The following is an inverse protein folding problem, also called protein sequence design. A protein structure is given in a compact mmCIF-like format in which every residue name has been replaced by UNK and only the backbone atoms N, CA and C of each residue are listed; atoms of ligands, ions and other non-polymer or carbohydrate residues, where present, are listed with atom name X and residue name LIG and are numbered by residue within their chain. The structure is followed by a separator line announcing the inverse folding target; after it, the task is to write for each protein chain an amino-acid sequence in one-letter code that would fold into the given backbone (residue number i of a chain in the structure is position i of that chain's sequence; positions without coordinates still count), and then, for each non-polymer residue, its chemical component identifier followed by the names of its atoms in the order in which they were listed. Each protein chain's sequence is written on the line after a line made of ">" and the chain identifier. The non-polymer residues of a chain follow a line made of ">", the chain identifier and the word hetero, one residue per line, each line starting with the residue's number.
data_IF_922595114531
#
_entry.id   IF_922595114531
#
_cell.length_a   1.000
_cell.length_b   1.000
_cell.length_c   1.000
_cell.angle_alpha   90.00
_cell.angle_beta   90.00
_cell.angle_gamma   90.00
#
_symmetry.space_group_name_H-M   'P 1'
#
loop_
_entity.id
_entity.type
_entity.pdbx_description
1 polymer ?
#
# COMPACT_ATOMS: atom_id res chain seq x y z
N UNK A 1 -15.28 18.28 -19.87
CA UNK A 1 -15.10 16.95 -19.22
C UNK A 1 -14.03 17.08 -18.28
N UNK A 2 -14.32 16.74 -16.88
CA UNK A 2 -13.53 16.78 -15.73
C UNK A 2 -13.58 15.76 -15.51
N UNK A 3 -12.42 15.31 -15.07
CA UNK A 3 -11.72 14.27 -14.36
C UNK A 3 -11.60 13.05 -14.54
N UNK A 4 -10.69 12.36 -15.51
CA UNK A 4 -9.88 11.28 -15.46
C UNK A 4 -9.47 11.55 -14.40
N UNK A 5 -10.11 10.98 -12.65
CA UNK A 5 -9.27 10.85 -11.28
C UNK A 5 -8.40 9.85 -12.13
N UNK A 6 -7.38 9.74 -11.99
CA UNK A 6 -6.68 8.72 -11.83
C UNK A 6 -6.71 7.58 -10.57
N UNK A 7 -6.37 6.14 -10.58
CA UNK A 7 -6.86 5.36 -9.76
C UNK A 7 -5.93 5.26 -8.94
N UNK A 8 -6.61 5.21 -7.73
CA UNK A 8 -5.29 5.33 -6.61
C UNK A 8 -4.38 4.33 -6.33
N UNK A 9 -3.39 4.54 -6.60
CA UNK A 9 -1.70 3.55 -6.77
C UNK A 9 -1.36 3.37 -5.26
N UNK A 10 -1.29 2.18 -5.18
CA UNK A 10 -0.08 1.42 -4.20
C UNK A 10 0.40 0.66 -4.52
N UNK A 11 1.77 0.48 -3.25
CA UNK A 11 2.89 -0.81 -3.39
C UNK A 11 2.52 -1.46 -1.90
N UNK A 12 3.04 -2.44 -2.04
CA UNK A 12 3.74 -3.70 -0.82
C UNK A 12 5.03 -3.44 -0.82
N UNK A 13 5.87 -3.98 0.61
CA UNK A 13 6.74 -4.27 1.04
C UNK A 13 7.12 -5.58 2.24
N UNK A 14 7.22 -6.41 2.40
CA UNK A 14 7.73 -6.90 3.61
C UNK A 14 8.76 -6.30 4.11
N UNK A 15 9.09 -5.64 5.33
CA UNK A 15 9.37 -5.06 6.14
C UNK A 15 10.17 -6.42 7.30
N UNK A 16 11.42 -6.60 7.04
CA UNK A 16 11.88 -7.45 7.91
C UNK A 16 13.68 -6.92 8.77
N UNK A 17 13.40 -5.60 8.80
CA UNK A 17 13.95 -4.48 9.80
C UNK A 17 13.79 -4.39 10.99
N UNK A 18 12.33 -5.01 11.44
CA UNK A 18 11.64 -5.32 12.95
C UNK A 18 11.89 -6.75 13.38
N UNK A 19 11.34 -7.00 14.77
CA UNK A 19 10.90 -8.08 14.96
C UNK A 19 9.65 -8.48 15.76
N UNK A 20 8.79 -9.20 15.60
CA UNK A 20 8.38 -9.24 13.96
C UNK A 20 8.38 -8.61 12.62
N UNK A 21 9.41 -9.15 11.67
CA UNK A 21 8.48 -8.17 10.23
C UNK A 21 7.10 -7.99 9.92
N UNK A 22 6.86 -7.47 9.33
CA UNK A 22 5.39 -6.92 9.03
C UNK A 22 5.36 -6.55 7.62
N UNK A 23 4.14 -6.19 7.16
CA UNK A 23 3.88 -5.69 6.00
C UNK A 23 4.06 -4.11 6.23
N UNK A 24 4.14 -3.49 4.67
CA UNK A 24 4.06 -2.10 4.92
C UNK A 24 3.31 -1.66 3.75
N UNK A 25 2.31 -0.78 3.36
CA UNK A 25 1.76 -0.93 2.35
C UNK A 25 1.81 1.02 1.98
N UNK A 26 2.09 1.34 0.73
CA UNK A 26 2.07 2.96 0.37
C UNK A 26 0.89 2.61 -0.78
N UNK A 27 0.47 3.93 0.08
CA UNK A 27 -1.46 4.47 -0.91
C UNK A 27 -0.92 5.97 -0.88
N UNK A 28 -1.17 5.80 -2.04
CA UNK A 28 -1.34 7.47 -3.02
C UNK A 28 -2.62 7.97 -2.63
N UNK A 29 -3.28 8.34 -1.95
CA UNK A 29 -4.20 9.32 -1.86
C UNK A 29 -4.46 10.63 -2.17
N UNK A 30 -4.94 10.90 -3.49
CA UNK A 30 -5.98 12.28 -3.87
C UNK A 30 -6.81 12.77 -2.43
N UNK A 31 -5.92 13.28 -1.89
CA UNK A 31 -6.76 14.19 -0.33
C UNK A 31 -7.26 15.47 -1.01
N UNK A 32 -8.65 16.22 -1.00
CA UNK A 32 -8.87 17.17 -0.83
C UNK A 32 -8.27 17.99 -0.01
N UNK A 33 -7.72 19.15 -0.05
CA UNK A 33 -7.61 20.13 1.25
C UNK A 33 -8.51 20.73 2.03
N UNK A 34 -9.85 20.29 1.87
CA UNK A 34 -10.58 20.40 2.92
C UNK A 34 -11.22 19.50 3.48
N UNK A 35 -10.80 18.41 3.69
CA UNK A 35 -11.53 17.47 4.54
C UNK A 35 -10.08 16.46 5.05
N UNK A 36 -9.32 16.61 5.90
CA UNK A 36 -8.07 15.34 6.61
C UNK A 36 -9.11 14.54 6.94
N UNK A 37 -8.25 13.69 6.76
CA UNK A 37 -9.24 11.90 6.91
C UNK A 37 -8.18 12.01 8.27
N UNK A 38 -9.12 11.73 9.12
CA UNK A 38 -8.96 11.13 10.47
C UNK A 38 -7.94 9.77 10.69
N UNK A 39 -6.66 10.24 11.71
CA UNK A 39 -6.50 8.88 11.73
C UNK A 39 -6.64 7.53 11.95
N UNK A 40 -8.00 7.76 12.75
CA UNK A 40 -8.97 6.13 13.18
C UNK A 40 -9.76 5.76 12.12
N UNK A 41 -9.72 6.54 10.79
CA UNK A 41 -10.13 6.14 9.77
C UNK A 41 -8.96 5.41 8.89
N UNK A 42 -7.48 5.76 9.18
CA UNK A 42 -6.32 4.63 9.18
C UNK A 42 -5.79 3.22 10.08
N UNK A 43 -6.42 3.49 11.30
CA UNK A 43 -6.63 2.39 11.60
C UNK A 43 -7.52 1.61 11.55
N UNK A 44 -8.86 1.84 11.16
CA UNK A 44 -9.72 1.04 10.56
C UNK A 44 -9.21 0.38 9.22
N UNK A 45 -8.99 1.16 8.35
CA UNK A 45 -8.50 0.48 7.07
C UNK A 45 -7.09 -0.42 7.27
N UNK A 46 -6.24 -0.47 8.37
CA UNK A 46 -5.02 -0.88 8.72
C UNK A 46 -6.18 -2.53 9.09
N UNK A 47 -6.58 -2.53 10.00
CA UNK A 47 -7.61 -3.41 10.12
C UNK A 47 -8.49 -4.42 9.40
N UNK A 48 -9.20 -3.76 8.78
CA UNK A 48 -9.90 -4.02 7.42
C UNK A 48 -9.11 -4.91 6.66
N UNK A 49 -7.94 -4.39 5.96
CA UNK A 49 -6.82 -5.19 5.38
C UNK A 49 -6.79 -6.29 5.99
N UNK A 50 -6.13 -6.38 7.21
CA UNK A 50 -5.39 -7.44 7.85
C UNK A 50 -7.02 -8.54 7.62
N UNK A 51 -7.82 -7.97 8.16
CA UNK A 51 -8.99 -9.24 8.18
C UNK A 51 -9.31 -9.30 6.73
N UNK A 52 -8.77 -8.97 5.37
CA UNK A 52 -8.82 -9.68 3.89
C UNK A 52 -7.56 -10.65 3.97
N UNK A 53 -6.86 -10.46 4.51
CA UNK A 53 -5.72 -12.03 4.51
C UNK A 53 -5.98 -12.98 4.63
N UNK A 54 -5.24 -14.01 4.19
CA UNK A 54 -5.65 -15.29 4.69
C UNK A 54 -5.26 -15.78 5.93
N UNK A 55 -5.98 -16.63 6.34
CA UNK A 55 -5.86 -17.51 7.47
C UNK A 55 -4.51 -17.52 8.42
N UNK A 56 -3.65 -17.79 7.40
CA UNK A 56 -2.49 -18.13 7.61
C UNK A 56 -1.93 -16.98 8.24
N UNK A 57 -1.82 -15.62 7.65
CA UNK A 57 -1.51 -13.60 7.78
C UNK A 57 -2.19 -13.93 9.45
N UNK A 58 -3.13 -13.86 8.94
CA UNK A 58 -4.07 -13.61 10.79
C UNK A 58 -3.62 -15.22 11.39
N UNK A 59 -3.31 -15.49 11.39
CA UNK A 59 -2.47 -16.83 12.54
C UNK A 59 -1.31 -16.69 13.11
N UNK A 60 -0.86 -16.46 12.37
CA UNK A 60 0.38 -15.33 12.41
C UNK A 60 0.39 -14.07 13.13
N UNK A 61 -0.14 -13.31 12.60
CA UNK A 61 -0.45 -11.57 13.87
C UNK A 61 -1.23 -11.63 14.78
N UNK A 62 -1.93 -13.05 15.11
CA UNK A 62 -2.86 -13.17 16.29
C UNK A 62 -2.43 -14.18 16.85
N UNK A 63 -2.10 -15.24 16.89
CA UNK A 63 -1.80 -16.59 17.58
C UNK A 63 -0.18 -16.45 17.94
N UNK A 64 0.55 -16.59 16.67
CA UNK A 64 2.06 -17.33 16.52
C UNK A 64 2.94 -16.20 16.48
N UNK A 65 2.22 -14.66 16.76
CA UNK A 65 3.07 -13.08 17.41
C UNK A 65 4.11 -13.21 15.94
N UNK A 66 3.80 -13.76 14.78
CA UNK A 66 5.35 -14.09 13.78
C UNK A 66 5.30 -13.02 13.09
N UNK A 67 4.33 -12.39 12.74
CA UNK A 67 3.59 -11.14 11.95
C UNK A 67 3.51 -10.02 12.54
N UNK A 68 4.51 -9.00 12.64
CA UNK A 68 3.80 -7.70 13.41
C UNK A 68 2.98 -6.77 12.61
N UNK A 69 2.20 -5.89 13.23
CA UNK A 69 1.23 -5.10 12.62
C UNK A 69 1.15 -4.71 11.40
N UNK A 70 0.36 -4.46 10.42
CA UNK A 70 0.71 -3.88 9.12
C UNK A 70 0.46 -2.48 9.46
N UNK A 71 1.02 -1.95 8.38
CA UNK A 71 1.55 -0.51 8.27
C UNK A 71 0.84 0.07 7.05
N UNK A 72 0.19 1.16 7.39
CA UNK A 72 -0.45 1.99 6.10
C UNK A 72 0.75 3.45 5.66
N UNK A 73 1.73 3.62 4.83
CA UNK A 73 2.19 4.71 5.11
C UNK A 73 1.19 6.02 3.64
N UNK A 74 1.00 6.81 3.90
CA UNK A 74 0.18 8.01 2.80
C UNK A 74 1.73 8.43 1.93
N UNK A 75 1.76 8.26 0.77
CA UNK A 75 3.01 9.11 -0.05
C UNK A 75 2.40 10.45 -0.93
N UNK A 76 3.21 11.61 -0.91
CA UNK A 76 2.48 12.55 -1.47
C UNK A 76 2.10 12.23 -2.99
N UNK A 77 1.13 13.18 -3.32
CA UNK A 77 0.70 12.83 -5.01
C UNK A 77 1.99 12.94 -5.52
N UNK A 78 1.93 12.22 -7.02
CA UNK A 78 2.96 12.09 -7.79
C UNK A 78 3.95 11.38 -7.46
N UNK A 79 4.31 10.60 -6.16
CA UNK A 79 5.37 9.78 -5.85
C UNK A 79 5.53 8.07 -6.49
N UNK A 80 4.59 7.70 -7.30
CA UNK A 80 4.35 6.83 -7.73
C UNK A 80 4.45 7.22 -9.71
N UNK A 81 3.80 7.85 -10.27
CA UNK A 81 4.99 8.80 -11.04
C UNK A 81 5.99 9.14 -11.16
N UNK A 82 6.86 9.37 -10.25
CA UNK A 82 8.41 9.52 -10.03
C UNK A 82 8.69 8.12 -10.21
N UNK A 83 8.18 7.06 -9.16
CA UNK A 83 8.49 5.86 -9.04
C UNK A 83 8.57 5.11 -10.65
N UNK A 84 7.78 5.59 -11.13
CA UNK A 84 7.50 4.91 -12.55
C UNK A 84 8.54 5.63 -13.50
N UNK A 85 8.92 6.52 -13.26
CA UNK A 85 9.87 7.30 -14.20
C UNK A 85 11.33 6.57 -13.53
N UNK A 86 11.49 6.86 -12.40
CA UNK A 86 12.74 5.95 -12.18
C UNK A 86 12.79 4.69 -12.43
N UNK A 87 11.88 3.92 -12.29
CA UNK A 87 11.70 1.94 -13.38
C UNK A 87 12.28 2.30 -14.34
N UNK A 88 11.89 3.39 -14.90
CA UNK A 88 11.67 3.55 -16.67
C UNK A 88 13.02 3.56 -17.18
N UNK A 89 13.76 4.62 -15.65
CA UNK A 89 14.96 5.34 -16.12
C UNK A 89 15.92 3.88 -16.02
N UNK A 90 15.64 3.22 -15.23
CA UNK A 90 16.80 2.05 -14.58
C UNK A 90 16.27 0.76 -16.10
N UNK A 91 15.65 0.64 -16.81
CA UNK A 91 15.50 0.22 -18.06
C UNK A 91 14.46 -0.96 -17.99
N UNK A 92 13.48 -0.51 -16.56
CA UNK A 92 11.97 -1.56 -16.82
C UNK A 92 10.74 -1.23 -17.48
N UNK A 93 10.06 -2.09 -18.14
CA UNK A 93 9.40 -1.75 -19.15
C UNK A 93 8.02 -1.53 -18.72
N UNK A 94 7.51 -0.14 -19.26
CA UNK A 94 6.08 0.37 -18.57
C UNK A 94 4.97 -0.97 -18.22
N UNK A 95 4.79 -1.84 -18.74
CA UNK A 95 3.87 -2.99 -18.92
C UNK A 95 4.38 -3.85 -17.52
N UNK A 96 5.74 -3.68 -17.28
CA UNK A 96 6.21 -4.65 -15.89
C UNK A 96 5.41 -3.65 -14.31
N UNK A 97 5.78 -2.60 -14.59
CA UNK A 97 4.90 -2.09 -13.36
C UNK A 97 3.48 -1.79 -13.26
N UNK A 98 2.92 -1.85 -14.56
CA UNK A 98 1.40 -2.28 -14.18
C UNK A 98 1.06 -3.30 -13.54
N UNK A 99 1.63 -4.71 -14.24
CA UNK A 99 1.25 -5.99 -13.83
C UNK A 99 1.52 -6.06 -12.29
N UNK A 100 2.22 -5.44 -11.58
CA UNK A 100 2.56 -5.61 -10.14
C UNK A 100 1.47 -5.30 -9.19
N UNK A 101 0.11 -4.26 -10.00
CA UNK A 101 -0.68 -3.85 -9.30
C UNK A 101 -2.13 -4.57 -9.57
N UNK A 102 -2.32 -5.31 -10.66
CA UNK A 102 -3.03 -6.02 -11.18
C UNK A 102 -3.35 -7.48 -10.50
N UNK A 103 -2.49 -8.41 -10.13
CA UNK A 103 -2.67 -10.05 -9.86
C UNK A 103 -3.18 -10.16 -7.93
N UNK A 104 -4.18 -9.08 -8.07
CA UNK A 104 -4.55 -9.47 -6.56
C UNK A 104 -6.54 -9.04 -6.70
N UNK A 105 -7.07 -9.40 -7.78
CA UNK A 105 -8.78 -9.47 -7.99
C UNK A 105 -9.46 -10.89 -7.66
#
# INVERSE_FOLDING_TARGET
>A
LRLLRSPPEYTSYADTSTIPGHYVLYWEISLSRATPIPPSVFEDCCLTVEESFNSVYRQGRVSDKSIGPLEIKIVESGTFDKLMDYAVGQGASINQYKAIQEKRG
#
